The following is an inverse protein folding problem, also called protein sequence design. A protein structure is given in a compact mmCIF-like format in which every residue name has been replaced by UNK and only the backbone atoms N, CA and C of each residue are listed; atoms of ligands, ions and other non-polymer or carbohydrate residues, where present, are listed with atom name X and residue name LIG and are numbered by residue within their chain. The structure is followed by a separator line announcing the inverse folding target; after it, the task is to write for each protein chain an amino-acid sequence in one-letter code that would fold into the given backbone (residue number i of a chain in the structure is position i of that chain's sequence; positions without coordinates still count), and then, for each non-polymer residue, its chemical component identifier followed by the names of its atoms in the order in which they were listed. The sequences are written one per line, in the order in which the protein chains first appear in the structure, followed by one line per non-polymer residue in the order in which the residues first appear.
data_IF_076832481580
#
_entry.id   IF_076832481580
#
_cell.length_a   1.000
_cell.length_b   1.000
_cell.length_c   1.000
_cell.angle_alpha   90.00
_cell.angle_beta   90.00
_cell.angle_gamma   90.00
#
_symmetry.space_group_name_H-M   'P 1'
#
loop_
_entity.id
_entity.type
_entity.pdbx_description
1 polymer ?
#
# COMPACT_ATOMS: atom_id res chain seq x y z
N UNK A 1 18.98 14.16 -1.26
CA UNK A 1 19.01 13.39 -0.36
C UNK A 1 18.22 12.05 -1.38
N UNK A 2 18.98 11.11 -0.98
CA UNK A 2 18.55 9.54 -1.52
C UNK A 2 17.27 9.32 -0.76
N UNK A 3 16.17 9.06 -1.68
CA UNK A 3 15.03 9.46 -1.41
C UNK A 3 14.78 7.31 -1.30
N UNK A 4 15.01 7.11 0.04
CA UNK A 4 15.09 5.50 0.29
C UNK A 4 13.88 5.06 0.26
N UNK A 5 13.72 3.79 -0.31
CA UNK A 5 12.74 2.96 -0.92
C UNK A 5 11.56 2.93 0.39
N UNK A 6 10.63 3.44 0.71
CA UNK A 6 9.51 2.75 1.71
C UNK A 6 9.51 1.04 1.30
N UNK A 7 9.04 1.45 2.47
CA UNK A 7 7.91 -0.46 2.64
C UNK A 7 7.29 -0.58 1.78
N UNK A 8 6.22 0.34 1.49
CA UNK A 8 5.15 0.56 0.66
C UNK A 8 5.99 0.26 -0.60
N UNK A 9 6.76 1.00 -1.54
CA UNK A 9 7.54 0.97 -2.66
C UNK A 9 7.94 -0.54 -2.76
N UNK A 10 8.90 -1.22 -1.82
CA UNK A 10 9.59 -2.34 -1.80
C UNK A 10 8.04 -3.51 -1.85
N UNK A 11 7.11 -3.50 -1.52
CA UNK A 11 6.28 -4.42 -1.74
C UNK A 11 5.69 -4.32 -3.11
N UNK A 12 5.07 -3.00 -4.14
CA UNK A 12 4.49 -2.76 -4.96
C UNK A 12 5.81 -3.43 -5.92
N UNK A 13 6.80 -2.90 -5.85
CA UNK A 13 8.15 -3.53 -6.80
C UNK A 13 7.78 -5.45 -6.81
N UNK A 14 7.81 -5.65 -5.95
CA UNK A 14 7.48 -7.32 -5.39
C UNK A 14 6.45 -7.78 -5.86
N UNK A 15 5.56 -7.34 -6.02
CA UNK A 15 4.24 -7.22 -6.60
C UNK A 15 4.66 -7.45 -7.99
N UNK A 16 4.68 -6.16 -8.67
CA UNK A 16 5.11 -6.07 -9.84
C UNK A 16 5.98 -7.23 -10.87
N UNK A 17 7.74 -7.72 -10.02
CA UNK A 17 8.04 -8.81 -10.47
C UNK A 17 7.47 -10.03 -10.15
N UNK A 18 6.57 -10.52 -9.39
CA UNK A 18 5.69 -11.69 -9.81
C UNK A 18 4.48 -12.20 -10.43
N UNK A 19 4.02 -10.48 -10.77
CA UNK A 19 2.82 -10.79 -10.92
C UNK A 19 2.25 -11.87 -11.95
N UNK A 20 3.42 -11.92 -13.01
CA UNK A 20 2.79 -12.48 -13.99
C UNK A 20 2.75 -14.40 -13.54
N UNK A 21 3.15 -14.48 -12.37
CA UNK A 21 3.25 -15.63 -11.43
C UNK A 21 2.11 -15.95 -10.86
N UNK A 22 1.06 -15.08 -10.55
CA UNK A 22 0.44 -14.97 -9.58
C UNK A 22 -1.37 -15.75 -9.97
N UNK A 23 -2.07 -16.78 -9.22
CA UNK A 23 -3.17 -17.07 -10.87
C UNK A 23 -4.29 -15.70 -10.50
N UNK A 24 -5.04 -15.76 -11.58
CA UNK A 24 -5.98 -15.03 -11.71
C UNK A 24 -6.77 -14.55 -10.56
N UNK A 25 -6.81 -15.03 -9.82
CA UNK A 25 -7.78 -13.93 -8.75
C UNK A 25 -6.88 -13.21 -7.94
N UNK A 26 -5.23 -13.71 -7.37
CA UNK A 26 -4.59 -12.93 -6.96
C UNK A 26 -3.99 -12.05 -7.98
N UNK A 27 -3.83 -11.87 -9.26
CA UNK A 27 -3.67 -10.80 -10.25
C UNK A 27 -4.80 -9.72 -10.06
N UNK A 28 -5.85 -10.22 -9.80
CA UNK A 28 -6.86 -8.94 -9.72
C UNK A 28 -6.96 -8.29 -8.26
N UNK A 29 -6.21 -8.90 -7.25
CA UNK A 29 -5.79 -8.29 -5.95
C UNK A 29 -5.11 -7.52 -6.20
N UNK A 30 -3.84 -8.26 -6.79
CA UNK A 30 -2.42 -7.38 -6.94
C UNK A 30 -2.84 -5.78 -7.89
N UNK A 31 -3.51 -5.69 -8.94
CA UNK A 31 -3.98 -4.71 -10.01
C UNK A 31 -4.99 -3.81 -8.66
N UNK A 32 -5.95 -4.19 -8.37
CA UNK A 32 -6.23 -3.37 -7.46
C UNK A 32 -5.25 -2.75 -6.22
N UNK A 33 -4.42 -3.89 -5.60
CA UNK A 33 -3.99 -2.59 -4.78
C UNK A 33 -2.59 -1.92 -4.94
N UNK A 34 -2.34 -1.91 -6.21
CA UNK A 34 -1.24 -1.23 -7.01
C UNK A 34 -1.91 -0.11 -7.49
N UNK A 35 -3.45 -0.36 -8.24
CA UNK A 35 -4.16 1.27 -8.91
C UNK A 35 -4.73 2.19 -7.54
N UNK A 36 -5.06 1.57 -6.16
CA UNK A 36 -5.80 1.67 -5.65
C UNK A 36 -5.37 2.10 -3.72
N UNK A 37 -4.08 2.01 -3.97
CA UNK A 37 -2.82 2.31 -2.40
C UNK A 37 -3.45 3.03 -1.34
N UNK A 38 -3.65 4.03 -1.75
CA UNK A 38 -4.23 5.18 -0.56
C UNK A 38 -5.42 4.87 -0.27
N UNK A 39 -6.84 4.20 -0.76
CA UNK A 39 -7.50 3.29 -0.43
C UNK A 39 -7.61 2.42 0.21
N UNK A 40 -6.92 1.31 -0.57
CA UNK A 40 -6.49 0.37 0.71
C UNK A 40 -6.46 0.96 2.21
N UNK A 41 -5.27 1.70 2.46
CA UNK A 41 -5.17 1.97 3.99
C UNK A 41 -6.56 1.97 4.58
N UNK A 42 -7.59 2.63 3.88
CA UNK A 42 -8.53 3.19 4.98
C UNK A 42 -9.69 1.62 4.96
N UNK A 43 -10.00 1.49 3.80
CA UNK A 43 -11.09 1.03 3.20
C UNK A 43 -11.25 -0.46 4.25
N UNK A 44 -12.22 -0.98 4.42
CA UNK A 44 -12.69 -2.63 5.18
C UNK A 44 -11.75 -3.82 4.20
N UNK A 45 -11.77 -4.59 5.12
CA UNK A 45 -11.02 -6.07 4.25
C UNK A 45 -12.21 -6.43 3.03
N UNK A 46 -13.22 -6.26 4.04
CA UNK A 46 -14.74 -6.71 2.98
C UNK A 46 -15.09 -5.67 1.78
N UNK A 47 -14.71 -4.24 2.00
CA UNK A 47 -15.03 -3.20 0.71
C UNK A 47 -13.74 -3.32 -0.02
N UNK A 48 -13.00 -4.11 0.23
CA UNK A 48 -11.56 -4.01 -0.75
C UNK A 48 -11.45 -5.48 -1.62
N UNK A 49 -12.32 -6.39 -0.67
CA UNK A 49 -12.12 -7.61 -1.48
C UNK A 49 -13.68 -7.29 -2.30
N UNK A 50 -14.57 -6.57 -2.21
CA UNK A 50 -15.68 -6.36 -2.88
C UNK A 50 -15.25 -5.95 -4.34
N UNK A 51 -14.78 -4.13 -3.96
CA UNK A 51 -14.10 -3.82 -5.04
C UNK A 51 -12.74 -3.94 -5.89
N UNK A 52 -12.00 -5.06 -5.26
CA UNK A 52 -10.96 -6.10 -6.33
C UNK A 52 -11.90 -7.48 -6.82
N UNK A 53 -13.38 -7.01 -6.80
CA UNK A 53 -14.83 -8.28 -7.25
C UNK A 53 -13.53 -9.80 -6.99
N UNK A 54 -13.51 -9.96 -5.43
CA UNK A 54 -12.66 -11.24 -4.97
C UNK A 54 -13.47 -11.86 -3.32
N UNK A 55 -13.25 -13.44 -3.44
CA UNK A 55 -13.95 -13.48 -1.99
C UNK A 55 -13.02 -12.79 -0.85
N UNK A 56 -12.91 -12.68 -0.06
CA UNK A 56 -12.00 -11.84 1.34
C UNK A 56 -10.92 -13.14 1.26
N UNK A 57 -11.34 -14.45 1.28
CA UNK A 57 -10.07 -15.16 1.65
C UNK A 57 -9.11 -15.56 0.37
N UNK A 58 -9.22 -14.72 -0.81
CA UNK A 58 -8.59 -13.76 -1.54
C UNK A 58 -7.39 -13.23 -1.10
N UNK A 59 -7.94 -11.89 -0.51
CA UNK A 59 -7.20 -11.43 0.54
C UNK A 59 -5.90 -11.83 1.57
N UNK A 60 -6.85 -12.86 2.28
CA UNK A 60 -5.74 -13.54 3.39
C UNK A 60 -4.54 -14.39 2.23
N UNK A 61 -5.02 -15.10 0.95
CA UNK A 61 -4.15 -16.03 0.22
C UNK A 61 -2.95 -15.03 -0.68
N UNK A 62 -3.66 -13.59 -0.77
CA UNK A 62 -2.95 -12.40 -1.58
C UNK A 62 -1.62 -12.43 -0.08
N UNK A 63 -1.60 -11.68 1.05
CA UNK A 63 -0.66 -11.39 1.91
C UNK A 63 -0.31 -12.62 2.04
N UNK A 64 -0.80 -13.72 2.03
CA UNK A 64 0.70 -15.32 2.38
C UNK A 64 0.99 -15.34 1.41
N UNK A 65 1.21 -15.20 0.52
CA UNK A 65 1.68 -15.20 -0.92
C UNK A 65 2.50 -14.41 -0.35
N UNK A 66 2.89 -13.43 -0.17
CA UNK A 66 3.67 -12.05 0.11
C UNK A 66 4.51 -12.30 1.46
N UNK A 67 4.64 -13.10 1.91
CA UNK A 67 5.06 -13.60 3.33
C UNK A 67 4.35 -12.62 4.86
N UNK A 68 3.28 -12.36 4.13
CA UNK A 68 2.09 -11.55 5.34
C UNK A 68 1.32 -12.83 6.29
N UNK A 69 1.16 -12.97 7.43
CA UNK A 69 0.75 -13.64 8.37
C UNK A 69 -1.06 -13.49 8.00
N UNK A 70 -1.18 -12.19 7.42
CA UNK A 70 -2.74 -12.23 7.05
C UNK A 70 -3.04 -10.51 6.35
N UNK A 71 -4.18 -10.37 5.88
CA UNK A 71 -4.42 -8.68 5.00
C UNK A 71 -4.27 -7.86 5.80
N UNK A 72 -4.74 -7.94 7.09
CA UNK A 72 -4.71 -6.68 8.05
C UNK A 72 -3.53 -6.14 8.43
N UNK A 73 -2.43 -7.36 8.48
CA UNK A 73 -0.70 -7.38 8.53
C UNK A 73 -0.44 -6.73 7.16
N UNK A 74 -0.41 -6.80 6.06
CA UNK A 74 -0.68 -5.82 4.97
C UNK A 74 -0.90 -4.79 4.87
N UNK A 75 -2.19 -4.33 5.57
CA UNK A 75 -2.69 -3.28 5.04
C UNK A 75 -2.32 -2.41 6.18
N UNK A 76 -1.77 -2.44 7.26
CA UNK A 76 -0.41 -1.81 8.16
C UNK A 76 0.35 -0.88 7.18
N UNK A 77 1.00 -1.53 6.65
CA UNK A 77 2.38 -0.98 5.64
C UNK A 77 1.27 0.55 5.05
N UNK A 78 0.57 0.11 4.51
CA UNK A 78 -0.31 1.11 3.74
C UNK A 78 -0.74 2.20 4.60
N UNK A 79 -1.07 2.25 6.18
CA UNK A 79 -1.39 3.34 7.14
C UNK A 79 0.14 3.96 7.41
N UNK A 80 1.02 2.74 7.57
CA UNK A 80 1.94 3.72 7.77
C UNK A 80 2.79 4.50 6.78
N UNK A 81 2.59 4.20 5.92
CA UNK A 81 3.52 5.20 4.41
C UNK A 81 2.27 6.33 4.56
N UNK A 82 1.35 5.93 4.55
CA UNK A 82 0.38 7.39 4.59
C UNK A 82 0.39 8.36 5.87
N UNK A 83 1.05 7.93 6.66
CA UNK A 83 1.49 8.92 8.16
C UNK A 83 2.69 9.41 7.73
N UNK A 84 3.47 8.44 7.63
CA UNK A 84 5.00 9.13 7.19
C UNK A 84 4.98 10.21 6.29
N UNK A 85 4.39 9.95 5.08
CA UNK A 85 3.78 11.22 3.81
C UNK A 85 3.37 12.25 4.24
N UNK A 86 2.43 11.90 5.05
CA UNK A 86 1.89 13.59 6.25
C UNK A 86 2.13 14.02 7.25
N UNK A 87 3.28 13.47 7.79
CA UNK A 87 4.51 14.24 8.70
C UNK A 87 5.24 14.39 7.59
N UNK A 88 5.91 14.63 6.63
CA UNK A 88 7.03 14.68 5.71
C UNK A 88 6.22 15.82 5.19
N UNK A 89 5.36 15.66 4.64
CA UNK A 89 4.43 17.33 4.25
C UNK A 89 4.40 18.23 5.23
N UNK A 90 3.95 18.07 6.49
CA UNK A 90 3.18 18.60 7.49
C UNK A 90 5.11 19.92 7.70
N UNK A 91 6.14 19.16 8.07
CA UNK A 91 7.60 19.37 8.49
C UNK A 91 7.79 19.85 7.06
N UNK A 92 7.91 19.86 5.98
CA UNK A 92 8.05 20.84 5.20
C UNK A 92 7.22 22.02 4.54
N UNK A 93 6.69 21.90 4.92
CA UNK A 93 4.98 23.16 5.29
C UNK A 93 5.67 24.41 6.30
N UNK A 94 5.99 23.60 7.34
CA UNK A 94 6.67 24.30 8.10
C UNK A 94 8.05 25.11 7.81
N UNK A 95 8.72 24.33 7.62
CA UNK A 95 10.17 24.89 6.42
C UNK A 95 10.04 26.13 5.76
N UNK A 96 9.10 25.81 4.78
CA UNK A 96 8.81 26.87 3.83
C UNK A 96 8.37 28.15 4.07
N UNK A 97 7.35 28.39 5.78
CA UNK A 97 6.96 29.48 6.23
C UNK A 97 8.46 30.10 7.00
N UNK A 98 8.94 29.54 7.22
CA UNK A 98 10.45 30.31 8.11
C UNK A 98 11.11 30.49 7.18
N UNK A 99 11.31 29.90 5.73
CA UNK A 99 12.35 30.39 4.64
C UNK A 99 11.61 31.65 3.54
N UNK A 100 10.22 32.04 3.95
CA UNK A 100 9.71 33.16 3.13
C UNK A 100 9.58 34.54 4.44
N UNK A 101 9.62 34.07 5.53
CA UNK A 101 9.87 35.68 6.35
C UNK A 101 10.78 36.31 6.99
N UNK A 102 11.78 36.29 5.55
CA UNK A 102 13.13 37.02 5.83
C UNK A 102 13.09 37.75 4.13
#
# INVERSE_FOLDING_TARGET
MANNPTQLTILQDEIRRRYDTLSKRLKQVARYILDNSNSVAFDTVASIAQQADVPPSTLIRFANAFGFSGFNEMKQMFKQHLMEETANYTERARLFRQTTSD
#
